data_IF_061741450950
#
_entry.id   IF_061741450950
#
_cell.length_a   1.000
_cell.length_b   1.000
_cell.length_c   1.000
_cell.angle_alpha   90.00
_cell.angle_beta   90.00
_cell.angle_gamma   90.00
#
_symmetry.space_group_name_H-M   'P 1'
#
loop_
_entity.id
_entity.type
_entity.pdbx_description
1 polymer ?
#
# COMPACT_ATOMS: atom_id res chain seq x y z
N UNK A 1 -6.12 11.46 12.39
CA UNK A 1 -5.05 10.63 11.50
C UNK A 1 -4.32 11.21 10.69
N UNK A 2 -3.42 11.49 10.79
CA UNK A 2 -2.87 11.65 9.30
C UNK A 2 -2.55 10.56 8.42
N UNK A 3 -2.96 10.73 7.16
CA UNK A 3 -2.93 10.48 5.54
C UNK A 3 -1.79 10.27 4.88
N UNK A 4 -0.89 9.36 4.91
CA UNK A 4 0.18 9.45 3.99
C UNK A 4 0.76 7.87 3.44
N UNK A 5 1.61 8.11 2.66
CA UNK A 5 2.33 6.64 2.24
C UNK A 5 2.35 5.84 2.96
N UNK A 6 1.95 4.54 2.71
CA UNK A 6 1.69 3.70 3.69
C UNK A 6 3.13 3.30 3.71
N UNK A 7 3.85 2.68 5.24
CA UNK A 7 4.93 2.43 5.20
C UNK A 7 5.32 1.01 5.04
N UNK A 8 4.28 0.03 4.14
CA UNK A 8 4.50 -1.04 3.61
C UNK A 8 4.08 -0.57 1.57
N UNK A 9 4.62 0.33 1.47
CA UNK A 9 4.27 1.00 -0.16
C UNK A 9 5.47 1.34 -0.40
N UNK A 10 6.08 0.69 -1.40
CA UNK A 10 7.58 1.21 -1.82
C UNK A 10 7.31 1.46 -3.31
N UNK A 11 7.84 2.65 -3.82
CA UNK A 11 7.83 3.55 -4.49
C UNK A 11 9.01 3.47 -5.41
N UNK A 12 9.00 2.83 -6.87
CA UNK A 12 9.50 2.92 -8.16
C UNK A 12 9.72 3.55 -8.94
N UNK A 13 10.89 4.14 -9.49
CA UNK A 13 10.95 5.10 -10.86
C UNK A 13 12.25 4.55 -11.46
N UNK A 14 11.55 3.99 -12.67
CA UNK A 14 12.75 4.12 -13.30
C UNK A 14 12.84 4.50 -15.27
N UNK A 15 13.73 5.44 -15.34
CA UNK A 15 13.27 6.08 -16.72
C UNK A 15 11.81 7.01 -16.48
N UNK A 16 10.82 6.52 -17.69
CA UNK A 16 9.56 7.23 -17.49
C UNK A 16 8.40 6.30 -16.67
N UNK A 17 8.97 5.16 -16.40
CA UNK A 17 7.84 4.29 -15.87
C UNK A 17 7.76 4.35 -13.99
N UNK A 18 6.38 4.53 -13.53
CA UNK A 18 6.61 4.79 -12.12
C UNK A 18 5.30 3.38 -11.91
N UNK A 19 6.05 3.22 -11.17
CA UNK A 19 5.58 2.00 -10.25
C UNK A 19 5.24 1.42 -8.51
N UNK A 20 4.28 1.68 -8.08
CA UNK A 20 3.99 1.25 -6.79
C UNK A 20 3.49 -0.07 -6.02
N UNK A 21 3.96 -0.72 -5.23
CA UNK A 21 4.02 -1.87 -4.64
C UNK A 21 3.75 -1.59 -3.03
N UNK A 22 3.05 -2.60 -2.82
CA UNK A 22 2.22 -2.63 -1.29
C UNK A 22 2.49 -4.00 -1.15
N UNK A 23 2.73 -4.57 0.70
CA UNK A 23 3.28 -5.63 0.97
C UNK A 23 1.80 -5.75 1.52
N UNK A 24 1.31 -4.86 2.07
CA UNK A 24 -0.03 -4.72 2.77
C UNK A 24 -1.20 -5.53 1.94
N UNK A 25 -1.44 -4.94 0.42
CA UNK A 25 -2.10 -5.91 -0.39
C UNK A 25 -1.22 -7.01 -1.52
N UNK A 26 -0.35 -7.01 -1.15
CA UNK A 26 0.58 -7.96 -2.21
C UNK A 26 0.38 -7.60 -3.48
N UNK A 27 0.60 -6.36 -3.80
CA UNK A 27 0.37 -6.18 -5.17
C UNK A 27 1.35 -4.78 -5.75
N UNK A 28 1.44 -4.88 -7.17
CA UNK A 28 2.53 -3.92 -7.86
C UNK A 28 0.98 -3.59 -8.34
N UNK A 29 1.36 -1.46 -8.89
CA UNK A 29 0.92 -1.12 -9.90
C UNK A 29 1.24 -0.09 -10.44
N UNK A 30 0.82 -0.04 -11.81
CA UNK A 30 1.63 1.07 -13.26
C UNK A 30 0.89 2.26 -12.31
N UNK A 31 1.52 3.50 -12.15
CA UNK A 31 0.81 4.88 -11.62
C UNK A 31 1.58 5.94 -12.52
N UNK A 32 0.69 6.75 -12.70
CA UNK A 32 1.29 8.25 -13.50
C UNK A 32 2.57 8.89 -12.59
N UNK A 33 2.72 9.60 -13.58
CA UNK A 33 3.88 10.94 -12.19
C UNK A 33 3.18 11.26 -11.47
N UNK A 34 2.21 11.52 -11.51
CA UNK A 34 1.08 12.43 -10.90
C UNK A 34 0.91 11.73 -10.08
N UNK A 35 -0.03 10.15 -9.92
CA UNK A 35 0.13 9.51 -8.97
C UNK A 35 1.05 9.47 -7.87
N UNK A 36 2.03 9.17 -8.20
CA UNK A 36 3.65 8.98 -7.85
C UNK A 36 3.77 9.82 -6.99
N UNK A 37 4.07 11.04 -7.42
CA UNK A 37 4.37 12.41 -6.24
C UNK A 37 3.29 12.76 -5.36
N UNK A 38 1.92 12.45 -5.44
CA UNK A 38 0.92 12.54 -4.48
C UNK A 38 1.28 11.75 -3.79
N UNK A 39 1.80 10.44 -4.17
CA UNK A 39 2.02 9.48 -2.96
C UNK A 39 3.24 9.87 -1.95
N UNK A 40 3.85 10.20 -3.06
CA UNK A 40 5.04 10.73 -2.20
C UNK A 40 5.38 11.60 -1.06
N UNK A 41 4.47 12.41 -1.79
CA UNK A 41 4.48 13.85 -1.03
C UNK A 41 3.44 13.80 0.06
N UNK A 42 3.00 12.76 0.02
CA UNK A 42 1.17 13.00 1.27
C UNK A 42 1.24 13.92 2.31
N UNK A 43 1.23 14.23 3.13
CA UNK A 43 0.92 14.20 4.25
C UNK A 43 -0.45 15.39 4.71
N UNK A 44 -1.86 14.34 5.42
CA UNK A 44 -2.86 15.48 5.22
C UNK A 44 -3.79 14.70 6.53
N UNK A 45 -4.57 15.28 6.72
CA UNK A 45 -5.48 14.99 7.88
C UNK A 45 -6.61 14.13 7.32
N UNK A 46 -6.73 13.22 7.48
CA UNK A 46 -7.94 12.40 7.44
C UNK A 46 -9.12 12.49 7.31
N UNK A 47 -9.31 13.37 7.87
CA UNK A 47 -11.00 14.44 7.92
C UNK A 47 -10.66 15.14 7.25
N UNK A 48 -9.79 15.98 6.43
CA UNK A 48 -9.51 17.23 5.16
C UNK A 48 -9.74 16.26 4.16
N UNK A 49 -9.80 14.75 3.92
CA UNK A 49 -9.99 14.23 2.11
C UNK A 49 -11.30 14.34 1.52
N UNK A 50 -12.01 14.96 2.32
CA UNK A 50 -13.29 15.49 1.68
C UNK A 50 -13.16 16.55 1.13
N UNK A 51 -12.66 17.29 1.57
CA UNK A 51 -12.23 19.05 1.05
C UNK A 51 -10.99 19.27 0.05
N UNK A 52 -10.55 18.03 0.01
CA UNK A 52 -9.15 18.05 -0.95
C UNK A 52 -9.37 17.94 -2.30
N UNK A 53 -8.55 18.69 -3.16
CA UNK A 53 -8.69 18.78 -4.54
C UNK A 53 -9.06 17.51 -5.00
N UNK A 54 -8.12 16.44 -4.23
CA UNK A 54 -7.63 15.38 -5.19
C UNK A 54 -8.07 14.14 -4.33
N UNK A 55 -9.17 14.83 -3.40
CA UNK A 55 -9.77 13.36 -2.54
C UNK A 55 -10.30 12.10 -3.15
N UNK A 56 -10.90 12.02 -4.27
CA UNK A 56 -11.53 11.14 -5.12
C UNK A 56 -10.49 10.03 -5.21
N UNK A 57 -9.19 10.86 -5.95
CA UNK A 57 -7.84 9.98 -6.71
C UNK A 57 -7.51 9.57 -5.01
N UNK A 58 -7.17 10.35 -3.89
CA UNK A 58 -6.51 9.78 -2.59
C UNK A 58 -6.93 8.97 -2.12
N UNK A 59 -8.40 8.42 -1.77
CA UNK A 59 -9.39 7.64 -1.55
C UNK A 59 -8.75 6.43 -2.29
N UNK A 60 -8.89 6.46 -3.55
CA UNK A 60 -8.17 5.50 -4.80
C UNK A 60 -7.25 4.64 -4.20
N UNK A 61 -6.11 5.43 -4.06
CA UNK A 61 -5.32 4.75 -3.49
C UNK A 61 -4.89 4.45 -2.20
N UNK A 62 -5.99 4.99 -1.60
CA UNK A 62 -6.11 4.35 0.01
C UNK A 62 -6.97 2.91 -0.31
N UNK A 63 -7.74 2.61 -0.80
CA UNK A 63 -8.26 1.32 -1.38
C UNK A 63 -7.33 0.02 -1.86
N UNK A 64 -6.06 1.17 -2.63
CA UNK A 64 -5.53 0.39 -3.43
C UNK A 64 -3.88 -0.05 -2.02
N UNK A 65 -4.18 -0.07 -1.01
CA UNK A 65 -3.22 0.45 0.37
C UNK A 65 -2.06 1.40 -0.63
N UNK A 66 -1.91 1.91 -1.11
CA UNK A 66 -0.74 2.76 -0.91
C UNK A 66 -0.68 3.96 0.03
N UNK A 67 -1.65 4.62 0.39
CA UNK A 67 -1.86 5.48 1.47
C UNK A 67 -2.48 4.82 2.54
N UNK A 68 -1.93 5.13 3.54
CA UNK A 68 -3.08 4.63 4.85
C UNK A 68 -2.91 5.56 6.16
N UNK A 69 -3.60 5.51 7.07
CA UNK A 69 -2.98 6.32 8.52
C UNK A 69 -2.03 5.39 9.22
N UNK A 70 -1.70 5.64 10.02
CA UNK A 70 -0.19 4.96 11.04
C UNK A 70 -1.27 4.21 11.54
N UNK A 71 -2.61 3.95 11.94
CA UNK A 71 -3.69 2.67 12.49
C UNK A 71 -3.66 1.56 11.53
N UNK A 72 -4.19 1.49 10.24
CA UNK A 72 -4.39 1.53 9.03
C UNK A 72 -2.83 0.53 8.66
N UNK A 73 -1.84 0.84 8.98
CA UNK A 73 -0.27 0.45 8.74
C UNK A 73 -0.65 -0.68 10.16
N UNK A 74 -0.44 -0.19 10.86
CA UNK A 74 -0.59 -1.04 12.36
C UNK A 74 -1.69 -3.00 12.29
N UNK A 75 -2.74 -2.31 12.06
CA UNK A 75 -3.62 -3.73 11.56
C UNK A 75 -3.12 -4.14 10.30
N UNK A 76 -2.31 -3.72 9.81
CA UNK A 76 -1.94 -4.46 8.39
C UNK A 76 -0.41 -5.59 8.64
N UNK A 77 0.07 -4.96 9.67
CA UNK A 77 1.28 -5.79 10.49
C UNK A 77 0.78 -7.35 10.22
N UNK A 78 -0.51 -7.62 11.02
CA UNK A 78 -1.28 -8.94 11.56
C UNK A 78 -1.73 -9.65 10.40
N UNK A 79 -2.24 -8.49 8.84
CA UNK A 79 -2.20 -9.71 7.73
C UNK A 79 -1.27 -9.92 7.06
N UNK A 80 -0.42 -8.87 7.23
CA UNK A 80 1.15 -9.79 6.63
C UNK A 80 1.64 -10.65 7.17
N UNK A 81 2.02 -10.78 8.38
CA UNK A 81 1.80 -12.17 9.49
C UNK A 81 1.30 -13.49 9.21
N UNK A 82 0.52 -13.33 9.14
CA UNK A 82 -0.99 -14.32 8.90
C UNK A 82 -0.76 -14.32 7.26
N UNK A 83 -0.61 -14.15 6.10
CA UNK A 83 -0.03 -14.04 4.98
C UNK A 83 1.39 -15.20 4.85
N UNK A 84 2.36 -14.61 6.01
CA UNK A 84 3.36 -15.38 6.09
C UNK A 84 3.73 -17.14 6.51
N UNK A 85 2.92 -16.66 8.04
CA UNK A 85 2.59 -18.11 8.34
C UNK A 85 1.57 -19.08 7.03
N UNK A 86 0.67 -18.30 6.68
CA UNK A 86 0.19 -19.31 5.68
C UNK A 86 0.92 -19.66 4.65
N UNK A 87 1.96 -18.84 3.92
CA UNK A 87 2.28 -18.95 3.28
C UNK A 87 3.49 -20.65 3.26
N UNK A 88 4.22 -20.03 4.84
CA UNK A 88 5.11 -21.00 5.07
C UNK A 88 4.71 -22.58 5.60
N UNK A 89 3.36 -22.68 5.58
CA UNK A 89 2.67 -23.86 5.91
C UNK A 89 2.36 -24.09 5.17
N UNK A 90 2.01 -23.77 3.68
CA UNK A 90 1.82 -24.23 2.41
C UNK A 90 2.91 -25.21 1.61
N UNK A 91 3.72 -24.11 2.19
CA UNK A 91 5.71 -24.85 1.56
C UNK A 91 6.01 -26.13 1.79
N UNK A 92 5.23 -26.13 3.30
CA UNK A 92 5.54 -27.46 4.08
C UNK A 92 4.42 -28.73 3.76
N UNK A 93 3.42 -28.40 3.51
CA UNK A 93 2.51 -29.29 3.33
C UNK A 93 3.07 -29.97 1.67
N UNK A 94 3.45 -29.12 0.55
CA UNK A 94 3.75 -29.56 -0.55
C UNK A 94 5.40 -29.93 -0.69
N UNK A 95 5.93 -29.52 0.43
CA UNK A 95 7.57 -30.63 0.73
C UNK A 95 7.04 -32.34 1.18
N UNK A 96 6.05 -32.13 1.81
CA UNK A 96 5.18 -33.74 2.14
C UNK A 96 4.76 -34.05 1.07
N UNK A 97 4.32 -33.79 -0.05
CA UNK A 97 3.61 -34.16 -0.86
C UNK A 97 4.48 -34.53 -1.86
N UNK A 98 5.41 -33.81 -2.27
CA UNK A 98 6.52 -34.22 -2.98
C UNK A 98 7.80 -35.18 -2.90
#
# INVERSE_FOLDING_TARGET
MKLRKSRYCFLIKKEDLFLAYTSAGNSFYKISEFAYDLIANLDMEEDELEKAEYGNEIRQLKDMRLVSTGREDDEAVDLIRLRYLTNSFRKDTIKLTL
#
